data_IF_208586759489
#
_entry.id   IF_208586759489
#
_cell.length_a   1.000
_cell.length_b   1.000
_cell.length_c   1.000
_cell.angle_alpha   90.00
_cell.angle_beta   90.00
_cell.angle_gamma   90.00
#
_symmetry.space_group_name_H-M   'P 1'
#
loop_
_entity.id
_entity.type
_entity.pdbx_description
1 polymer ?
#
# COMPACT_ATOMS: atom_id res chain seq x y z
N UNK A 1 -60.14 -44.69 3.02
CA UNK A 1 -58.97 -44.76 3.12
C UNK A 1 -58.02 -46.14 2.66
N UNK A 2 -57.16 -45.42 1.78
CA UNK A 2 -56.07 -45.97 0.94
C UNK A 2 -54.74 -45.57 0.57
N UNK A 3 -54.07 -45.69 -0.10
CA UNK A 3 -52.12 -45.62 0.33
C UNK A 3 -52.09 -43.94 -0.51
N UNK A 4 -51.79 -43.15 0.12
CA UNK A 4 -51.13 -41.74 -0.24
C UNK A 4 -50.04 -41.60 -1.04
N UNK A 5 -49.47 -41.99 -0.83
CA UNK A 5 -47.56 -42.57 -1.69
C UNK A 5 -46.93 -43.47 -0.88
N UNK A 6 -46.37 -43.09 -1.70
CA UNK A 6 -44.82 -44.68 -1.75
C UNK A 6 -43.38 -43.89 -1.10
N UNK A 7 -42.81 -44.43 -0.28
CA UNK A 7 -41.51 -44.23 0.00
C UNK A 7 -40.75 -44.81 -1.06
N UNK A 8 -39.57 -44.68 -1.46
CA UNK A 8 -37.79 -45.42 -1.98
C UNK A 8 -38.38 -46.50 -2.55
N UNK A 9 -38.31 -47.08 -0.77
CA UNK A 9 -37.63 -48.50 -0.36
C UNK A 9 -38.81 -49.71 -0.78
N UNK A 10 -40.13 -49.16 -0.98
CA UNK A 10 -41.30 -50.10 -0.97
C UNK A 10 -41.17 -51.25 -1.91
N UNK A 11 -40.64 -50.34 -3.33
CA UNK A 11 -39.95 -51.42 -4.69
C UNK A 11 -38.72 -51.52 -4.61
N UNK A 12 -37.83 -51.58 -3.80
CA UNK A 12 -36.66 -51.73 -4.14
C UNK A 12 -35.93 -52.17 -5.46
N UNK A 13 -35.47 -53.08 -5.22
CA UNK A 13 -34.49 -53.41 -6.90
C UNK A 13 -36.00 -54.52 -7.20
N UNK A 14 -37.15 -54.47 -7.15
CA UNK A 14 -38.13 -55.44 -8.13
C UNK A 14 -37.77 -55.98 -9.61
N UNK A 15 -36.84 -56.00 -9.45
CA UNK A 15 -36.61 -56.34 -11.35
C UNK A 15 -37.81 -57.33 -12.29
N UNK A 16 -37.99 -58.19 -11.45
CA UNK A 16 -39.31 -59.49 -12.34
C UNK A 16 -40.42 -58.38 -12.45
N UNK A 17 -40.75 -57.84 -11.40
CA UNK A 17 -41.89 -57.42 -11.84
C UNK A 17 -42.53 -56.60 -12.72
N UNK A 18 -44.01 -57.23 -13.42
CA UNK A 18 -44.24 -56.60 -14.55
C UNK A 18 -45.72 -56.26 -14.79
N UNK A 19 -46.51 -56.01 -13.63
CA UNK A 19 -47.92 -55.78 -13.36
C UNK A 19 -47.87 -55.26 -12.01
N UNK A 20 -47.93 -53.64 -11.88
CA UNK A 20 -48.06 -52.73 -10.74
C UNK A 20 -49.78 -52.48 -10.87
N UNK A 21 -50.31 -52.99 -9.63
CA UNK A 21 -52.20 -52.60 -9.51
C UNK A 21 -51.75 -51.79 -8.25
N UNK A 22 -52.51 -50.16 -8.71
CA UNK A 22 -52.43 -49.27 -7.76
C UNK A 22 -53.79 -48.42 -8.01
N UNK A 23 -54.78 -49.44 -8.77
CA UNK A 23 -56.32 -49.06 -8.66
C UNK A 23 -56.86 -48.86 -7.35
N UNK A 24 -57.90 -47.98 -7.07
CA UNK A 24 -59.04 -47.36 -5.79
C UNK A 24 -57.80 -47.17 -4.73
N UNK A 25 -57.11 -46.26 -5.16
CA UNK A 25 -55.94 -45.60 -4.15
C UNK A 25 -56.31 -44.36 -4.00
N UNK A 26 -55.95 -43.69 -2.85
CA UNK A 26 -56.42 -42.04 -2.93
C UNK A 26 -54.98 -41.34 -3.09
N UNK A 27 -53.77 -42.13 -3.97
CA UNK A 27 -52.83 -40.92 -3.83
C UNK A 27 -52.78 -40.04 -5.51
N UNK A 28 -52.09 -38.85 -5.10
CA UNK A 28 -52.26 -37.35 -5.58
C UNK A 28 -51.17 -37.48 -6.42
N UNK A 29 -50.51 -37.96 -5.79
CA UNK A 29 -49.02 -37.47 -6.52
C UNK A 29 -48.08 -39.35 -6.75
N UNK A 30 -47.64 -39.55 -7.76
CA UNK A 30 -46.54 -40.78 -7.57
C UNK A 30 -45.23 -40.49 -8.53
N UNK A 31 -44.32 -40.48 -7.61
CA UNK A 31 -42.81 -40.02 -8.15
C UNK A 31 -42.23 -41.30 -9.16
N UNK A 32 -41.64 -40.73 -10.41
CA UNK A 32 -41.45 -40.92 -11.29
C UNK A 32 -40.39 -42.42 -11.29
N UNK A 33 -39.13 -41.71 -10.12
CA UNK A 33 -38.32 -42.75 -9.99
C UNK A 33 -38.39 -44.05 -9.41
N UNK A 34 -39.61 -44.18 -9.11
CA UNK A 34 -39.98 -45.15 -8.11
C UNK A 34 -40.37 -46.43 -9.12
N UNK A 35 -41.01 -45.55 -10.30
CA UNK A 35 -41.46 -46.56 -11.44
C UNK A 35 -39.97 -46.90 -12.31
N UNK A 36 -38.90 -45.99 -12.89
CA UNK A 36 -37.81 -46.61 -13.70
C UNK A 36 -36.96 -47.30 -12.94
N UNK A 37 -37.16 -47.47 -12.06
CA UNK A 37 -36.65 -48.81 -11.06
C UNK A 37 -37.22 -50.09 -10.81
N UNK A 38 -38.22 -50.38 -11.74
CA UNK A 38 -39.05 -51.38 -12.02
C UNK A 38 -38.82 -51.76 -13.36
N UNK A 39 -37.52 -52.26 -13.90
CA UNK A 39 -36.84 -52.63 -15.65
C UNK A 39 -37.94 -53.72 -16.24
N UNK A 40 -38.28 -54.21 -15.48
CA UNK A 40 -39.32 -55.28 -16.61
C UNK A 40 -41.37 -54.89 -16.16
N UNK A 41 -41.37 -53.85 -16.00
CA UNK A 41 -42.90 -53.16 -15.63
C UNK A 41 -43.15 -52.97 -17.09
N UNK A 42 -44.20 -53.84 -17.21
CA UNK A 42 -45.20 -53.38 -19.28
C UNK A 42 -46.54 -52.84 -18.38
N UNK A 43 -47.63 -53.00 -17.61
CA UNK A 43 -48.41 -52.41 -17.04
C UNK A 43 -48.63 -52.19 -15.86
N UNK A 44 -49.37 -50.57 -15.85
CA UNK A 44 -49.72 -50.02 -14.44
C UNK A 44 -51.13 -49.55 -14.82
N UNK A 45 -51.22 -50.00 -13.93
CA UNK A 45 -53.22 -49.85 -12.94
C UNK A 45 -53.41 -48.72 -12.23
N UNK A 46 -53.72 -47.79 -12.48
CA UNK A 46 -54.07 -46.68 -11.80
C UNK A 46 -55.64 -46.17 -11.39
N UNK A 47 -56.42 -46.91 -11.66
CA UNK A 47 -57.70 -46.65 -12.30
C UNK A 47 -58.45 -46.19 -10.98
N UNK A 48 -59.32 -45.40 -10.93
CA UNK A 48 -59.91 -44.50 -9.74
C UNK A 48 -59.10 -44.23 -9.05
N UNK A 49 -57.82 -43.93 -9.05
CA UNK A 49 -56.82 -43.05 -8.20
C UNK A 49 -57.04 -41.41 -8.33
N UNK A 50 -57.34 -40.89 -7.59
CA UNK A 50 -57.55 -39.25 -7.77
C UNK A 50 -55.78 -38.76 -7.70
N UNK A 51 -55.13 -38.54 -9.12
CA UNK A 51 -54.14 -38.15 -9.46
C UNK A 51 -54.00 -36.86 -9.94
N UNK A 52 -53.86 -35.93 -9.18
CA UNK A 52 -53.67 -34.53 -9.41
C UNK A 52 -53.28 -33.81 -10.53
N UNK A 53 -53.94 -32.83 -11.16
CA UNK A 53 -53.08 -32.45 -12.47
C UNK A 53 -52.57 -31.41 -12.07
N UNK A 54 -50.81 -31.31 -11.12
CA UNK A 54 -50.78 -30.58 -11.02
C UNK A 54 -49.03 -30.49 -11.17
N UNK A 55 -48.41 -29.39 -10.78
CA UNK A 55 -47.08 -29.53 -11.59
C UNK A 55 -46.31 -30.32 -10.40
N UNK A 56 -46.28 -31.15 -9.39
CA UNK A 56 -45.51 -31.94 -9.38
C UNK A 56 -45.75 -33.39 -10.07
N UNK A 57 -46.87 -33.62 -10.34
CA UNK A 57 -47.24 -34.60 -11.47
C UNK A 57 -46.60 -34.21 -13.00
N UNK A 58 -45.81 -33.39 -13.08
CA UNK A 58 -46.02 -32.72 -14.33
C UNK A 58 -44.85 -33.92 -14.98
N UNK A 59 -43.47 -34.38 -14.47
CA UNK A 59 -42.54 -35.26 -14.88
C UNK A 59 -43.56 -36.46 -15.15
N UNK A 60 -45.00 -37.11 -13.99
CA UNK A 60 -45.22 -38.10 -14.86
C UNK A 60 -46.18 -38.39 -15.54
N UNK A 61 -46.55 -37.06 -15.96
CA UNK A 61 -47.23 -36.57 -16.94
C UNK A 61 -46.57 -37.29 -18.67
N UNK A 62 -44.99 -36.44 -18.41
CA UNK A 62 -43.92 -36.30 -19.61
C UNK A 62 -43.59 -37.52 -19.89
N UNK A 63 -43.48 -38.53 -18.68
CA UNK A 63 -43.09 -39.87 -18.31
C UNK A 63 -44.05 -40.86 -19.11
N UNK A 64 -45.38 -40.57 -18.77
CA UNK A 64 -46.81 -41.26 -19.77
C UNK A 64 -46.56 -41.36 -21.09
N UNK A 65 -46.25 -40.44 -21.81
CA UNK A 65 -46.24 -40.01 -23.25
C UNK A 65 -45.17 -40.41 -23.76
N UNK A 66 -43.95 -40.25 -23.12
CA UNK A 66 -42.61 -40.17 -23.55
C UNK A 66 -42.30 -41.84 -23.35
N UNK A 67 -42.77 -42.76 -22.78
CA UNK A 67 -42.63 -44.24 -22.40
C UNK A 67 -42.96 -45.01 -22.64
N UNK A 68 -42.57 -45.74 -23.95
CA UNK A 68 -42.92 -47.15 -25.03
C UNK A 68 -43.21 -48.53 -24.46
N UNK A 69 -42.72 -48.34 -23.23
CA UNK A 69 -42.21 -50.14 -22.37
C UNK A 69 -43.42 -50.16 -21.66
N UNK A 70 -44.16 -48.74 -21.10
CA UNK A 70 -44.75 -49.68 -20.11
C UNK A 70 -46.17 -48.64 -20.08
N UNK A 71 -47.40 -49.39 -20.39
CA UNK A 71 -48.57 -49.24 -20.60
C UNK A 71 -49.42 -49.05 -19.05
N UNK A 72 -50.24 -47.78 -19.13
CA UNK A 72 -50.72 -46.83 -18.60
C UNK A 72 -52.32 -47.35 -18.74
N UNK A 73 -52.81 -48.35 -17.78
CA UNK A 73 -54.18 -48.70 -18.07
C UNK A 73 -55.55 -47.57 -18.35
N UNK A 74 -56.13 -47.40 -19.42
CA UNK A 74 -56.95 -46.07 -19.39
C UNK A 74 -56.33 -44.72 -19.51
N UNK A 75 -54.91 -44.50 -19.92
CA UNK A 75 -54.50 -43.29 -19.72
C UNK A 75 -55.67 -41.83 -20.32
N UNK A 76 -55.85 -42.36 -21.75
CA UNK A 76 -56.92 -41.29 -22.32
C UNK A 76 -58.20 -40.66 -21.65
N UNK A 77 -58.41 -41.88 -20.77
CA UNK A 77 -60.10 -41.88 -19.99
C UNK A 77 -60.10 -41.09 -18.46
N UNK A 78 -58.42 -40.68 -18.19
CA UNK A 78 -58.12 -40.64 -16.79
C UNK A 78 -58.59 -39.21 -16.74
N UNK A 79 -59.54 -39.02 -15.60
CA UNK A 79 -59.46 -37.27 -15.63
C UNK A 79 -59.01 -36.78 -14.29
N UNK A 80 -58.81 -35.57 -14.22
CA UNK A 80 -58.09 -34.60 -13.30
C UNK A 80 -59.17 -34.55 -12.01
N UNK A 81 -59.01 -34.84 -10.48
CA UNK A 81 -60.25 -34.33 -10.07
C UNK A 81 -60.76 -33.34 -9.23
N UNK A 82 -59.69 -32.19 -9.84
CA UNK A 82 -60.29 -30.26 -9.65
C UNK A 82 -61.32 -30.10 -10.69
N UNK A 83 -60.43 -30.49 -12.24
CA UNK A 83 -61.21 -30.40 -13.57
C UNK A 83 -61.82 -31.53 -14.39
N UNK A 84 -62.85 -31.80 -14.36
CA UNK A 84 -63.22 -33.15 -15.26
C UNK A 84 -63.48 -32.97 -16.77
N UNK A 85 -63.34 -31.70 -17.11
CA UNK A 85 -63.41 -31.74 -18.52
C UNK A 85 -61.43 -31.76 -19.01
N UNK A 86 -60.66 -32.03 -18.24
CA UNK A 86 -59.32 -32.20 -18.11
C UNK A 86 -58.73 -33.44 -18.26
N UNK A 87 -58.48 -34.36 -18.98
CA UNK A 87 -57.73 -35.34 -18.69
C UNK A 87 -56.32 -35.30 -18.40
N UNK A 88 -55.75 -36.68 -17.35
CA UNK A 88 -54.35 -36.25 -17.37
C UNK A 88 -53.39 -36.13 -18.13
N UNK A 89 -53.37 -36.91 -19.12
CA UNK A 89 -52.38 -36.87 -20.64
C UNK A 89 -52.29 -35.47 -20.72
N UNK A 90 -53.16 -34.71 -20.64
CA UNK A 90 -53.57 -33.62 -21.42
C UNK A 90 -53.45 -32.01 -20.39
N UNK A 91 -53.12 -31.92 -19.51
CA UNK A 91 -53.54 -30.69 -18.55
C UNK A 91 -52.22 -29.88 -18.56
N UNK A 92 -51.75 -28.29 -18.32
CA UNK A 92 -51.51 -27.25 -19.21
C UNK A 92 -49.97 -27.58 -18.10
N UNK A 93 -48.99 -27.69 -18.50
CA UNK A 93 -47.49 -27.37 -17.92
C UNK A 93 -46.74 -26.49 -18.03
N UNK A 94 -47.65 -25.40 -18.52
CA UNK A 94 -46.49 -24.27 -19.14
C UNK A 94 -46.59 -23.28 -17.73
N UNK A 95 -47.66 -23.04 -17.06
CA UNK A 95 -47.64 -22.88 -15.84
C UNK A 95 -46.86 -23.14 -14.54
N UNK A 96 -46.52 -24.07 -14.97
CA UNK A 96 -45.10 -24.93 -14.06
C UNK A 96 -43.72 -24.29 -14.00
N UNK A 97 -43.52 -23.31 -14.43
CA UNK A 97 -42.41 -22.89 -15.16
C UNK A 97 -41.90 -21.48 -14.16
N UNK A 98 -41.10 -21.34 -13.27
CA UNK A 98 -40.67 -20.51 -11.71
C UNK A 98 -40.99 -19.41 -12.65
N UNK A 99 -41.48 -18.87 -13.55
CA UNK A 99 -40.68 -17.61 -14.10
C UNK A 99 -41.21 -16.12 -13.03
N UNK A 100 -42.28 -16.47 -12.21
CA UNK A 100 -42.60 -15.32 -11.53
C UNK A 100 -41.69 -14.96 -10.45
N UNK A 101 -41.00 -16.14 -9.79
CA UNK A 101 -39.75 -15.73 -8.48
C UNK A 101 -38.74 -14.45 -9.27
N UNK A 102 -38.34 -15.33 -10.45
CA UNK A 102 -37.36 -14.36 -11.40
C UNK A 102 -37.70 -13.20 -11.35
N UNK A 103 -38.95 -12.83 -12.03
CA UNK A 103 -39.58 -10.89 -11.84
C UNK A 103 -39.26 -10.32 -10.85
N UNK A 104 -40.30 -11.24 -9.82
CA UNK A 104 -39.83 -10.58 -8.28
C UNK A 104 -38.91 -10.22 -7.57
N UNK A 105 -37.75 -11.28 -7.85
CA UNK A 105 -36.30 -11.12 -7.48
C UNK A 105 -35.70 -9.96 -8.04
N UNK A 106 -35.72 -9.89 -9.57
CA UNK A 106 -35.73 -7.95 -10.43
C UNK A 106 -35.84 -7.34 -10.05
N UNK A 107 -37.30 -6.95 -9.78
CA UNK A 107 -37.85 -5.89 -9.63
C UNK A 107 -37.42 -5.70 -8.24
N UNK A 108 -37.31 -6.77 -7.18
CA UNK A 108 -36.76 -5.87 -5.94
C UNK A 108 -35.35 -4.95 -5.41
N UNK A 109 -34.72 -6.31 -6.36
CA UNK A 109 -32.95 -5.48 -6.59
C UNK A 109 -33.16 -4.03 -7.15
N UNK A 110 -34.20 -4.01 -8.38
CA UNK A 110 -34.61 -2.46 -8.83
C UNK A 110 -34.21 -1.93 -8.02
N UNK A 111 -35.65 -1.67 -7.31
CA UNK A 111 -36.12 -0.93 -6.96
C UNK A 111 -35.02 -0.37 -5.11
N UNK A 112 -34.90 -1.66 -4.76
CA UNK A 112 -33.38 -0.90 -3.72
C UNK A 112 -32.07 -0.08 -4.20
N UNK A 113 -32.07 -0.47 -5.30
CA UNK A 113 -30.47 0.26 -6.29
C UNK A 113 -31.03 1.74 -6.18
N UNK A 114 -32.59 1.77 -6.84
CA UNK A 114 -32.79 3.30 -7.29
C UNK A 114 -33.18 3.95 -6.18
N UNK A 115 -33.46 3.01 -4.86
CA UNK A 115 -33.23 3.87 -3.40
C UNK A 115 -32.26 4.59 -2.44
N UNK A 116 -31.35 3.36 -2.31
CA UNK A 116 -30.42 3.54 -1.78
C UNK A 116 -29.45 4.24 -2.27
N UNK A 117 -28.92 4.38 -3.60
CA UNK A 117 -27.98 5.43 -4.55
C UNK A 117 -28.07 6.53 -4.01
N UNK A 118 -29.17 7.22 -4.27
CA UNK A 118 -29.95 8.39 -3.91
C UNK A 118 -29.55 9.19 -2.20
N UNK A 119 -29.82 8.03 -1.70
CA UNK A 119 -29.48 8.39 -0.25
C UNK A 119 -28.16 8.19 0.28
N UNK A 120 -27.21 7.46 -0.30
CA UNK A 120 -25.80 6.91 -0.18
C UNK A 120 -25.19 8.34 -0.61
N UNK A 121 -25.46 9.27 -1.98
CA UNK A 121 -25.07 10.14 -2.27
C UNK A 121 -25.09 11.13 -1.82
N UNK A 122 -26.48 11.82 -1.33
CA UNK A 122 -26.52 12.63 -0.42
C UNK A 122 -25.93 12.51 1.10
N UNK A 123 -25.64 11.78 1.74
CA UNK A 123 -25.42 11.44 2.98
C UNK A 123 -23.96 11.90 2.75
N UNK A 124 -23.20 10.63 2.10
CA UNK A 124 -21.56 10.87 1.39
C UNK A 124 -21.13 11.89 1.10
N UNK A 125 -21.88 12.79 -0.06
CA UNK A 125 -21.48 13.83 -0.54
C UNK A 125 -21.03 14.97 0.54
N UNK A 126 -22.25 15.14 1.51
CA UNK A 126 -21.27 16.36 2.80
C UNK A 126 -20.23 16.08 3.24
N UNK A 127 -19.87 14.58 3.58
CA UNK A 127 -19.11 13.80 4.08
C UNK A 127 -17.94 14.12 3.52
N UNK A 128 -17.86 13.92 2.10
CA UNK A 128 -16.77 13.94 1.36
C UNK A 128 -16.15 15.69 1.35
N UNK A 129 -17.43 16.53 1.33
CA UNK A 129 -16.50 17.61 0.60
C UNK A 129 -16.64 18.68 2.12
N UNK A 130 -16.84 17.97 3.15
CA UNK A 130 -16.47 18.65 4.60
C UNK A 130 -15.36 18.07 4.54
N UNK A 131 -15.41 17.14 4.39
CA UNK A 131 -13.36 16.67 4.71
C UNK A 131 -12.57 17.09 3.75
N UNK A 132 -12.92 17.10 2.43
CA UNK A 132 -12.20 18.03 1.44
C UNK A 132 -11.55 18.90 1.63
N UNK A 133 -12.76 20.17 2.33
CA UNK A 133 -12.53 21.05 2.45
C UNK A 133 -11.14 21.81 4.72
N UNK A 134 -11.75 20.53 4.77
CA UNK A 134 -10.90 20.58 6.04
C UNK A 134 -9.38 19.94 5.97
N UNK A 135 -9.43 18.67 5.34
CA UNK A 135 -8.16 18.39 4.50
C UNK A 135 -7.32 19.68 3.79
N UNK A 136 -7.86 19.95 3.22
CA UNK A 136 -7.10 21.51 2.51
C UNK A 136 -6.67 22.59 3.11
N UNK A 137 -7.61 22.93 4.15
CA UNK A 137 -7.25 23.74 5.52
C UNK A 137 -6.31 22.98 6.25
N UNK A 138 -6.11 21.87 6.24
CA UNK A 138 -5.13 21.66 7.29
C UNK A 138 -3.86 21.45 6.16
N UNK A 139 -4.04 20.66 5.26
CA UNK A 139 -2.33 21.12 4.49
C UNK A 139 -2.01 22.33 3.55
N UNK A 140 -3.05 23.68 3.70
CA UNK A 140 -2.94 24.44 3.28
C UNK A 140 -2.14 25.50 4.54
N UNK A 141 -2.78 25.25 6.36
CA UNK A 141 -1.82 25.78 7.57
C UNK A 141 -0.75 24.73 7.59
N UNK A 142 -0.38 23.57 6.52
CA UNK A 142 1.15 22.77 7.38
C UNK A 142 2.15 23.47 6.05
N UNK A 143 1.32 24.08 4.84
CA UNK A 143 2.17 24.36 4.01
C UNK A 143 2.46 26.13 4.55
N UNK A 144 1.39 26.72 4.81
CA UNK A 144 1.95 28.21 5.29
C UNK A 144 2.69 28.00 6.16
N UNK A 145 2.60 27.42 7.29
CA UNK A 145 3.87 27.48 8.39
C UNK A 145 5.51 27.34 7.71
N UNK A 146 5.23 26.48 6.77
CA UNK A 146 6.61 26.17 6.20
C UNK A 146 7.07 26.81 5.38
N UNK A 147 6.01 27.88 4.90
CA UNK A 147 6.53 29.27 3.73
C UNK A 147 6.61 30.24 4.96
N UNK A 148 6.07 30.52 5.49
CA UNK A 148 6.24 31.27 6.75
C UNK A 148 7.48 31.18 7.10
N UNK A 149 8.26 30.19 7.95
CA UNK A 149 9.58 30.24 7.95
C UNK A 149 10.77 30.34 6.98
N UNK A 150 10.36 29.77 5.66
CA UNK A 150 10.94 29.78 4.47
C UNK A 150 11.51 31.09 3.74
N UNK A 151 9.74 32.83 4.17
CA UNK A 151 9.80 33.69 3.96
C UNK A 151 10.81 34.66 4.94
N UNK A 152 11.18 33.95 6.27
CA UNK A 152 11.99 34.85 7.30
C UNK A 152 13.14 34.49 7.29
N UNK A 153 13.34 33.23 6.75
CA UNK A 153 15.40 33.44 6.59
C UNK A 153 15.97 33.91 5.81
N UNK A 154 16.84 34.55 5.91
CA UNK A 154 17.38 35.84 5.01
C UNK A 154 18.71 34.66 4.21
N UNK A 155 19.30 33.89 4.80
CA UNK A 155 20.32 32.95 4.45
C UNK A 155 19.46 31.62 4.22
N UNK A 156 20.17 30.90 2.82
CA UNK A 156 20.51 29.61 2.86
C UNK A 156 20.90 28.45 3.51
N UNK A 157 22.21 29.25 4.24
CA UNK A 157 22.70 28.34 5.19
C UNK A 157 23.69 28.97 6.02
N UNK A 158 23.97 28.89 7.53
CA UNK A 158 24.70 29.15 8.16
C UNK A 158 26.06 28.30 8.26
N UNK A 159 27.19 28.19 7.91
CA UNK A 159 28.41 27.60 7.99
C UNK A 159 29.45 27.91 9.32
N UNK A 160 29.16 26.77 9.83
CA UNK A 160 30.13 26.81 11.25
C UNK A 160 31.46 26.11 10.66
N UNK A 161 32.23 26.20 11.19
CA UNK A 161 33.55 26.17 10.91
C UNK A 161 34.77 26.46 12.14
N UNK A 162 36.00 25.92 11.98
CA UNK A 162 37.09 26.46 12.53
C UNK A 162 37.81 27.26 12.23
N UNK A 163 38.44 28.61 12.60
CA UNK A 163 39.35 29.27 11.91
C UNK A 163 40.60 29.03 11.26
N UNK A 164 41.60 27.26 12.02
CA UNK A 164 42.22 26.34 11.40
C UNK A 164 41.65 25.94 9.76
N UNK A 165 39.92 25.99 9.60
CA UNK A 165 39.99 25.87 8.52
C UNK A 165 39.26 26.87 7.48
N UNK A 166 39.66 27.70 8.18
CA UNK A 166 39.33 29.25 6.87
C UNK A 166 39.45 28.90 5.69
N UNK A 167 40.60 28.67 5.69
CA UNK A 167 41.84 29.19 3.92
C UNK A 167 40.48 28.36 3.26
N UNK A 168 40.15 26.92 3.96
CA UNK A 168 39.46 25.94 2.74
C UNK A 168 37.99 26.17 2.67
N UNK A 169 37.35 27.09 3.28
CA UNK A 169 35.97 27.29 3.19
C UNK A 169 36.02 29.15 2.39
N UNK A 170 37.10 29.81 2.50
CA UNK A 170 36.93 30.59 1.88
C UNK A 170 37.65 30.17 0.28
N UNK A 171 38.37 29.47 0.07
CA UNK A 171 38.97 29.16 -1.20
C UNK A 171 37.68 27.93 -2.11
N UNK A 172 37.39 27.32 -1.24
CA UNK A 172 36.86 26.05 -1.87
C UNK A 172 35.28 25.88 -1.63
N UNK A 173 34.94 26.15 -0.49
CA UNK A 173 33.17 26.19 -0.06
C UNK A 173 32.73 27.16 -1.05
N UNK A 174 33.12 28.41 -0.54
CA UNK A 174 32.51 29.69 -1.30
C UNK A 174 32.06 30.20 -2.41
N UNK A 175 33.55 29.51 -3.10
CA UNK A 175 32.89 29.99 -4.62
C UNK A 175 32.02 28.80 -5.23
N UNK A 176 31.86 28.06 -4.58
CA UNK A 176 31.21 26.51 -5.36
C UNK A 176 29.44 27.03 -4.82
N UNK A 177 29.40 27.23 -3.61
CA UNK A 177 27.77 27.33 -3.58
C UNK A 177 27.52 29.24 -3.75
N UNK A 178 28.44 30.36 -3.72
CA UNK A 178 27.92 30.93 -3.49
C UNK A 178 27.78 31.55 -5.31
N UNK A 179 28.45 31.10 -5.81
CA UNK A 179 28.91 31.12 -7.41
C UNK A 179 27.74 30.35 -8.35
N UNK A 180 26.80 29.02 -6.92
CA UNK A 180 25.42 28.95 -7.28
C UNK A 180 24.28 29.47 -6.97
N UNK A 181 24.52 30.29 -6.51
CA UNK A 181 23.56 31.52 -6.11
C UNK A 181 22.46 31.24 -4.89
N UNK A 182 23.95 30.32 -3.92
CA UNK A 182 23.40 30.35 -2.38
C UNK A 182 23.88 31.34 -1.47
N UNK A 183 22.93 31.90 -0.74
CA UNK A 183 23.41 32.98 0.21
C UNK A 183 23.50 31.99 1.64
N UNK A 184 24.93 32.59 1.75
CA UNK A 184 25.55 32.45 2.94
C UNK A 184 25.80 32.74 4.45
N UNK A 185 25.75 32.58 5.33
CA UNK A 185 25.91 33.73 6.37
C UNK A 185 27.16 32.67 7.34
N UNK A 186 28.25 33.67 7.51
CA UNK A 186 29.58 33.45 8.14
C UNK A 186 29.67 33.98 9.20
N UNK A 187 30.52 33.58 10.33
CA UNK A 187 30.71 33.87 11.53
C UNK A 187 31.72 35.38 11.42
N UNK A 188 32.70 35.33 10.19
CA UNK A 188 33.53 36.41 10.73
C UNK A 188 33.32 37.14 9.86
N UNK A 189 31.91 37.38 8.65
CA UNK A 189 31.78 38.30 8.09
C UNK A 189 30.48 39.29 8.12
N UNK A 190 29.24 38.02 8.67
CA UNK A 190 28.14 38.53 9.03
C UNK A 190 27.22 39.03 10.41
N UNK A 191 28.51 38.40 11.05
CA UNK A 191 28.43 38.68 12.81
C UNK A 191 27.73 40.06 13.19
N UNK A 192 27.01 40.47 14.10
CA UNK A 192 27.14 41.94 14.33
C UNK A 192 28.33 42.11 15.51
N UNK A 193 29.03 43.07 15.40
CA UNK A 193 29.81 43.54 16.24
C UNK A 193 29.40 43.88 17.55
N UNK A 194 29.81 43.30 18.70
CA UNK A 194 29.75 44.41 19.97
C UNK A 194 28.08 43.05 20.90
N UNK A 195 27.70 42.13 19.97
CA UNK A 195 27.31 41.20 20.46
C UNK A 195 27.42 39.86 21.21
N UNK A 196 27.04 39.25 21.89
CA UNK A 196 27.43 38.14 22.82
C UNK A 196 27.64 37.06 21.56
N UNK A 197 28.91 36.51 21.44
CA UNK A 197 29.20 35.38 20.36
C UNK A 197 28.12 34.39 20.15
N UNK A 198 27.70 33.41 21.23
CA UNK A 198 26.88 32.94 21.40
C UNK A 198 25.00 33.51 21.10
N UNK A 199 24.63 34.25 21.33
CA UNK A 199 24.03 35.24 20.62
C UNK A 199 23.47 35.94 19.09
N UNK A 200 24.85 35.76 18.27
CA UNK A 200 25.10 35.95 17.28
C UNK A 200 24.94 34.52 16.43
N UNK A 201 25.20 33.48 16.73
CA UNK A 201 25.01 32.37 16.42
C UNK A 201 23.79 31.59 16.58
N UNK A 202 22.89 31.66 17.48
CA UNK A 202 21.48 31.53 17.51
C UNK A 202 20.84 32.36 16.81
N UNK A 203 21.03 33.60 16.64
CA UNK A 203 20.57 34.64 15.22
C UNK A 203 21.01 33.54 14.17
N UNK A 204 21.94 33.42 13.34
CA UNK A 204 22.49 32.61 12.36
C UNK A 204 22.06 32.13 12.34
N UNK A 205 21.57 30.64 12.81
CA UNK A 205 20.68 29.65 12.76
C UNK A 205 19.39 29.68 12.63
N UNK A 206 18.48 30.75 13.62
CA UNK A 206 17.28 31.19 13.23
C UNK A 206 17.06 31.84 11.82
N UNK A 207 17.42 32.84 10.84
CA UNK A 207 17.76 33.18 9.97
C UNK A 207 18.19 32.45 8.50
N UNK A 208 18.73 31.04 8.69
CA UNK A 208 19.13 30.69 7.83
C UNK A 208 18.38 29.27 7.54
N UNK A 209 17.81 28.73 6.28
CA UNK A 209 16.94 27.66 6.18
C UNK A 209 17.85 26.23 6.70
N UNK A 210 19.33 26.34 6.79
CA UNK A 210 19.82 24.82 6.98
C UNK A 210 21.09 25.56 7.43
N UNK A 211 22.24 24.31 8.31
CA UNK A 211 23.32 24.59 8.82
C UNK A 211 24.33 23.77 8.62
N UNK A 212 25.20 24.03 8.16
CA UNK A 212 26.00 23.26 7.57
C UNK A 212 27.24 23.48 8.48
N UNK A 213 27.77 22.20 9.09
CA UNK A 213 28.77 22.37 10.29
C UNK A 213 29.93 21.61 9.44
N UNK A 214 31.16 22.09 9.47
CA UNK A 214 32.43 21.72 8.44
C UNK A 214 33.36 21.27 10.19
N UNK A 215 33.89 19.89 9.82
CA UNK A 215 34.37 19.26 11.05
C UNK A 215 35.35 18.73 10.54
N UNK A 216 36.35 18.78 11.61
CA UNK A 216 37.42 18.51 11.47
C UNK A 216 38.51 18.31 12.71
N UNK A 217 39.39 17.83 12.80
CA UNK A 217 39.44 17.86 14.80
C UNK A 217 39.94 18.65 15.30
N UNK A 218 40.32 20.27 14.21
CA UNK A 218 40.66 21.06 15.05
C UNK A 218 38.91 21.78 15.50
N UNK A 219 38.10 21.36 14.80
CA UNK A 219 36.35 21.95 15.01
C UNK A 219 36.18 20.95 15.99
N UNK A 220 36.75 19.75 16.08
CA UNK A 220 36.09 19.20 18.18
C UNK A 220 37.39 19.86 18.85
N UNK A 221 38.46 20.13 18.47
CA UNK A 221 38.92 20.76 20.06
C UNK A 221 38.89 22.41 20.13
N UNK A 222 37.73 23.19 19.50
CA UNK A 222 37.85 24.30 19.77
C UNK A 222 37.11 24.59 20.65
N UNK A 223 36.77 26.23 20.91
CA UNK A 223 35.60 26.61 21.84
C UNK A 223 34.19 26.72 21.13
N UNK A 224 34.17 26.28 19.66
CA UNK A 224 33.10 26.24 18.73
C UNK A 224 32.35 25.51 19.13
N UNK A 225 33.46 23.80 19.77
CA UNK A 225 32.87 22.93 20.07
C UNK A 225 32.80 22.66 21.70
N UNK A 226 33.17 23.63 22.38
CA UNK A 226 32.84 23.62 23.80
C UNK A 226 31.56 23.34 24.23
N UNK A 227 31.24 22.44 25.18
CA UNK A 227 30.08 22.38 25.83
C UNK A 227 29.52 23.01 25.87
N UNK A 228 29.38 23.97 26.44
CA UNK A 228 28.29 25.27 26.67
C UNK A 228 28.08 25.76 25.96
N UNK A 229 28.78 26.08 24.40
CA UNK A 229 28.49 26.63 23.45
C UNK A 229 27.42 25.64 22.63
N UNK A 230 27.72 24.88 22.44
CA UNK A 230 27.39 23.21 21.93
C UNK A 230 25.86 23.17 23.13
N UNK A 231 26.33 23.06 24.14
CA UNK A 231 24.49 22.84 24.84
C UNK A 231 23.12 24.39 24.14
N UNK A 232 23.65 25.28 23.97
CA UNK A 232 22.80 26.12 23.97
C UNK A 232 22.74 26.35 22.47
N UNK A 233 23.15 26.10 21.70
CA UNK A 233 22.97 25.86 20.15
C UNK A 233 22.11 24.45 19.69
N UNK A 234 22.35 23.55 20.78
CA UNK A 234 21.81 22.20 20.70
C UNK A 234 20.60 21.82 21.12
N UNK A 235 19.66 22.85 21.42
CA UNK A 235 18.14 22.80 21.84
C UNK A 235 17.42 23.26 20.57
N UNK A 236 18.26 24.30 20.00
CA UNK A 236 17.90 24.32 18.71
C UNK A 236 17.70 23.32 17.54
N UNK A 237 19.10 22.92 17.49
CA UNK A 237 19.37 21.35 16.49
C UNK A 237 18.90 20.24 16.59
N UNK A 238 18.33 20.03 17.98
CA UNK A 238 17.26 18.80 18.36
C UNK A 238 15.49 19.18 17.99
N UNK A 239 15.73 20.17 18.36
CA UNK A 239 13.95 20.67 17.45
C UNK A 239 14.15 20.72 16.15
N UNK A 240 15.53 20.81 15.46
CA UNK A 240 15.61 20.94 13.89
C UNK A 240 16.33 19.83 13.19
N UNK A 241 15.89 18.74 13.74
CA UNK A 241 17.31 17.19 13.07
C UNK A 241 17.50 16.98 11.36
N UNK A 242 15.90 17.99 10.37
CA UNK A 242 16.37 17.64 9.20
C UNK A 242 17.02 19.04 8.59
N UNK A 243 18.08 20.32 9.28
CA UNK A 243 18.32 21.36 9.18
C UNK A 243 20.02 21.53 8.78
N UNK A 244 20.18 20.11 9.78
CA UNK A 244 21.82 20.33 9.86
C UNK A 244 22.55 19.12 8.93
N UNK A 245 23.46 19.77 8.30
CA UNK A 245 24.25 18.84 7.86
C UNK A 245 25.90 18.88 8.18
N UNK A 246 26.43 17.70 7.86
CA UNK A 246 27.68 17.47 8.83
C UNK A 246 28.76 17.21 7.62
N UNK A 247 29.95 18.49 7.30
CA UNK A 247 31.09 17.94 6.26
C UNK A 247 31.68 17.35 6.89
N UNK A 248 32.65 16.76 6.72
CA UNK A 248 34.00 16.26 7.32
C UNK A 248 35.04 16.46 6.02
N UNK A 249 35.93 16.91 6.76
CA UNK A 249 37.68 17.24 5.90
C UNK A 249 38.25 16.45 6.22
N UNK A 250 38.26 15.89 7.17
CA UNK A 250 39.21 14.51 7.80
C UNK A 250 38.07 13.50 7.79
N UNK A 251 38.83 12.07 7.92
CA UNK A 251 38.73 11.23 8.45
C UNK A 251 38.99 11.06 10.00
N UNK A 252 38.14 11.36 10.60
CA UNK A 252 38.00 11.33 12.26
C UNK A 252 37.84 10.05 12.73
N UNK A 253 38.35 9.06 13.60
CA UNK A 253 38.19 8.16 14.24
C UNK A 253 36.78 8.21 15.38
N UNK A 254 35.87 7.32 14.81
CA UNK A 254 34.96 7.04 16.24
C UNK A 254 35.42 6.98 17.57
N UNK A 255 36.39 6.56 17.41
CA UNK A 255 36.67 6.84 19.38
C UNK A 255 37.04 8.03 19.84
N UNK A 256 37.40 9.12 18.68
CA UNK A 256 37.74 10.64 19.33
C UNK A 256 36.11 11.69 19.54
N UNK A 257 35.12 10.69 18.97
CA UNK A 257 33.35 11.22 18.51
C UNK A 257 32.88 10.63 19.89
N UNK A 258 33.87 9.48 20.84
CA UNK A 258 33.15 9.18 21.75
C UNK A 258 32.40 10.15 22.89
N UNK A 259 33.21 11.13 23.34
CA UNK A 259 33.34 12.16 23.96
C UNK A 259 31.71 13.29 23.54
N UNK A 260 31.52 12.96 22.13
CA UNK A 260 30.75 13.76 21.34
C UNK A 260 29.53 13.06 20.97
N UNK A 261 28.28 12.23 21.92
CA UNK A 261 27.45 11.63 22.21
C UNK A 261 26.13 11.78 20.76
N UNK A 262 26.16 12.92 20.55
CA UNK A 262 25.04 13.18 18.92
C UNK A 262 25.48 13.42 17.93
N UNK A 263 26.56 13.90 17.75
CA UNK A 263 28.00 13.74 16.34
C UNK A 263 27.47 12.41 16.21
N UNK A 264 28.21 11.72 17.15
CA UNK A 264 28.30 9.79 16.87
C UNK A 264 26.87 9.84 16.61
N UNK A 265 25.90 9.79 16.90
CA UNK A 265 24.17 9.52 16.28
C UNK A 265 24.13 10.34 15.03
N UNK A 266 24.32 11.02 14.62
CA UNK A 266 24.55 11.33 12.85
C UNK A 266 25.22 10.70 12.43
N UNK A 267 26.53 10.52 12.57
CA UNK A 267 27.96 9.63 11.92
C UNK A 267 27.16 8.27 11.95
N UNK A 268 26.69 7.63 13.02
CA UNK A 268 26.08 6.27 12.89
C UNK A 268 24.89 6.14 12.03
N UNK A 269 24.49 7.19 11.54
CA UNK A 269 22.92 7.12 10.47
C UNK A 269 23.68 7.29 9.61
N UNK A 270 25.08 7.85 9.11
CA UNK A 270 25.58 7.89 7.66
C UNK A 270 25.30 9.08 7.17
N UNK A 271 24.75 10.25 7.40
CA UNK A 271 24.44 11.55 6.99
C UNK A 271 25.21 12.13 6.77
N UNK A 272 26.77 12.43 7.15
CA UNK A 272 27.52 13.15 6.71
C UNK A 272 27.97 13.24 5.32
N UNK A 273 28.39 14.19 4.43
CA UNK A 273 28.97 14.13 3.47
C UNK A 273 30.76 14.30 4.04
N UNK A 274 31.44 13.68 3.06
CA UNK A 274 32.69 13.47 3.51
C UNK A 274 33.37 14.02 2.80
N UNK A 275 34.66 14.94 2.58
CA UNK A 275 35.16 15.79 1.74
C UNK A 275 36.42 14.40 0.96
N UNK A 276 36.41 14.20 -0.63
CA UNK A 276 37.51 13.75 -0.81
C UNK A 276 38.65 13.46 -0.46
N UNK A 277 39.51 13.05 -0.23
CA UNK A 277 41.42 13.15 0.42
C UNK A 277 41.85 13.08 -1.26
N UNK A 278 43.06 13.30 -0.65
CA UNK A 278 44.45 12.88 -1.79
C UNK A 278 44.54 12.35 -2.48
N UNK A 279 43.74 10.44 -1.45
CA UNK A 279 44.02 8.84 -1.74
C UNK A 279 42.83 8.44 -2.96
N UNK A 280 42.31 9.57 -3.34
CA UNK A 280 41.20 9.00 -4.27
C UNK A 280 42.26 9.20 -5.75
N UNK A 281 41.78 7.75 -6.39
CA UNK A 281 42.40 7.77 -7.65
C UNK A 281 41.91 8.39 -9.29
N UNK A 282 40.93 9.36 -8.61
CA UNK A 282 39.77 10.42 -9.50
C UNK A 282 39.75 11.47 -8.46
N UNK A 283 40.51 12.99 -7.78
CA UNK A 283 39.62 13.38 -6.97
C UNK A 283 39.38 14.21 -7.72
N UNK A 284 39.07 15.04 -9.16
CA UNK A 284 38.15 16.08 -9.74
C UNK A 284 36.55 15.18 -9.56
N UNK A 285 36.45 13.97 -10.15
CA UNK A 285 35.35 13.77 -10.60
C UNK A 285 34.27 13.51 -8.89
N UNK A 286 35.24 12.69 -7.83
CA UNK A 286 34.91 13.14 -6.29
C UNK A 286 33.99 14.18 -5.77
N UNK A 287 34.94 15.38 -6.07
CA UNK A 287 35.22 16.32 -5.87
C UNK A 287 33.36 17.18 -6.34
N UNK A 288 33.22 16.30 -7.74
CA UNK A 288 31.84 17.31 -8.49
C UNK A 288 30.33 16.36 -7.51
N UNK A 289 30.91 15.19 -7.44
CA UNK A 289 29.84 14.48 -6.42
C UNK A 289 29.63 14.98 -5.34
N UNK A 290 30.58 15.54 -4.54
CA UNK A 290 30.25 16.00 -2.98
C UNK A 290 29.83 17.58 -3.04
N UNK A 291 30.21 18.19 -4.29
CA UNK A 291 29.53 19.33 -4.37
C UNK A 291 27.69 19.41 -4.90
N UNK A 292 27.76 18.45 -5.77
CA UNK A 292 26.09 18.51 -6.05
C UNK A 292 25.38 17.73 -5.27
N UNK A 293 25.98 16.69 -4.37
CA UNK A 293 25.13 16.23 -3.23
C UNK A 293 24.86 17.31 -2.10
N UNK A 294 26.10 18.27 -1.96
CA UNK A 294 25.96 19.73 -0.66
C UNK A 294 24.73 20.12 -1.01
N UNK A 295 24.85 20.79 -2.89
CA UNK A 295 23.89 21.31 -3.08
C UNK A 295 22.73 21.27 -3.26
N UNK A 296 22.31 19.61 -3.11
CA UNK A 296 21.03 18.72 -3.39
C UNK A 296 20.26 18.85 -1.76
N UNK A 297 21.48 18.49 -0.82
CA UNK A 297 21.00 19.10 0.56
C UNK A 297 21.06 19.69 0.99
N UNK A 298 21.60 20.84 0.21
CA UNK A 298 21.20 22.66 1.20
C UNK A 298 19.38 22.93 0.27
N UNK A 299 19.03 22.38 -1.16
CA UNK A 299 18.19 22.60 -1.47
C UNK A 299 16.88 21.93 -1.22
N UNK A 300 16.95 20.75 -0.40
CA UNK A 300 15.91 19.68 0.02
C UNK A 300 15.32 20.78 0.87
N UNK A 301 13.89 20.59 1.10
CA UNK A 301 12.96 21.28 1.69
C UNK A 301 13.17 19.81 2.96
N UNK A 302 12.54 20.60 4.44
CA UNK A 302 12.51 20.05 5.69
C UNK A 302 11.16 18.90 5.47
N UNK A 303 10.50 18.65 4.68
CA UNK A 303 9.17 18.16 4.30
C UNK A 303 9.95 16.24 4.73
N UNK A 304 9.21 15.61 5.57
CA UNK A 304 9.10 14.40 5.82
C UNK A 304 7.61 14.51 5.59
N UNK A 305 7.15 14.89 4.76
CA UNK A 305 5.70 14.73 3.99
C UNK A 305 5.30 14.46 2.61
N UNK A 306 6.28 13.79 1.63
CA UNK A 306 5.79 13.89 0.51
C UNK A 306 6.25 12.61 0.26
N UNK A 307 5.71 11.59 1.13
CA UNK A 307 5.74 9.60 0.45
C UNK A 307 4.96 10.31 -0.81
N UNK A 308 4.39 10.32 -1.89
CA UNK A 308 3.80 9.06 -2.80
C UNK A 308 4.37 9.72 -4.11
N UNK A 309 4.83 10.66 -4.47
CA UNK A 309 5.23 10.78 -5.63
C UNK A 309 7.34 10.04 -6.13
N UNK A 310 7.77 10.08 -5.02
CA UNK A 310 9.05 9.48 -5.34
C UNK A 310 9.68 7.97 -5.07
N UNK A 311 9.26 7.09 -5.46
CA UNK A 311 8.79 6.27 -5.25
C UNK A 311 9.29 5.34 -6.52
N UNK A 312 10.01 5.75 -7.43
CA UNK A 312 10.41 5.30 -8.77
C UNK A 312 12.56 5.89 -8.64
N UNK A 313 12.57 6.90 -8.45
CA UNK A 313 13.42 7.48 -7.47
C UNK A 313 14.38 6.73 -6.45
N UNK A 314 13.93 6.59 -5.53
CA UNK A 314 14.53 5.98 -4.55
C UNK A 314 15.42 4.52 -4.66
N UNK A 315 14.86 3.54 -5.62
CA UNK A 315 14.93 2.26 -5.54
C UNK A 315 16.44 2.71 -6.46
N UNK A 316 16.13 3.24 -7.52
CA UNK A 316 17.57 3.23 -8.09
C UNK A 316 18.88 4.38 -7.13
N UNK A 317 18.13 5.37 -6.05
CA UNK A 317 19.21 6.05 -5.20
C UNK A 317 19.69 5.32 -4.02
N UNK A 318 19.06 4.31 -3.41
CA UNK A 318 19.21 3.49 -3.01
C UNK A 318 20.11 2.27 -3.00
N UNK A 319 19.79 1.60 -4.32
CA UNK A 319 21.05 0.85 -5.16
C UNK A 319 22.49 1.84 -5.39
N UNK A 320 22.55 3.25 -5.99
CA UNK A 320 23.46 3.97 -6.03
C UNK A 320 24.35 4.53 -5.00
N UNK A 321 23.80 4.94 -4.25
CA UNK A 321 24.30 4.87 -2.88
C UNK A 321 25.11 4.01 -2.35
N UNK A 322 24.69 2.86 -2.27
CA UNK A 322 25.46 1.75 -2.28
C UNK A 322 26.41 1.28 -2.84
N UNK A 323 25.99 1.59 -4.03
CA UNK A 323 27.45 1.16 -5.55
C UNK A 323 27.96 2.34 -5.48
N UNK A 324 27.55 4.06 -5.24
CA UNK A 324 28.63 5.03 -4.98
C UNK A 324 29.66 4.94 -3.80
N UNK A 325 29.06 4.46 -2.77
CA UNK A 325 29.75 4.07 -1.92
C UNK A 325 30.68 2.80 -1.45
N UNK A 326 30.27 1.99 -2.51
CA UNK A 326 31.25 0.77 -2.87
C UNK A 326 32.14 1.05 -3.30
N UNK A 327 31.93 1.87 -4.83
CA UNK A 327 33.11 2.81 -5.50
C UNK A 327 33.92 3.30 -4.87
N UNK A 328 33.59 4.28 -4.26
CA UNK A 328 33.86 5.33 -3.31
C UNK A 328 35.30 4.20 -2.07
N UNK A 329 34.86 3.24 -1.55
CA UNK A 329 34.92 2.12 -0.76
C UNK A 329 36.53 1.21 -1.52
N UNK A 330 36.17 1.27 -3.01
CA UNK A 330 36.55 0.04 -3.75
C UNK A 330 37.65 1.02 -4.78
N UNK A 331 37.37 2.43 -4.85
CA UNK A 331 38.48 3.47 -5.04
C UNK A 331 39.73 3.53 -4.24
N UNK A 332 39.42 3.91 -2.88
CA UNK A 332 40.37 4.03 -1.88
C UNK A 332 41.22 2.81 -1.60
N UNK A 333 40.70 1.90 -1.55
CA UNK A 333 40.96 0.34 -1.13
C UNK A 333 42.34 -0.29 -1.89
N UNK A 334 42.89 -0.14 -3.23
CA UNK A 334 43.54 -0.76 -3.85
C UNK A 334 44.51 -0.49 -4.01
N UNK A 335 45.30 0.21 -2.68
CA UNK A 335 46.27 0.97 -2.65
C UNK A 335 47.14 0.23 -1.33
N UNK A 336 46.38 -0.21 -0.29
CA UNK A 336 46.86 -0.69 1.20
C UNK A 336 47.75 -2.15 1.09
N UNK A 337 47.69 -2.41 -0.32
CA UNK A 337 48.33 -4.11 -0.74
C UNK A 337 48.98 -3.69 -1.39
N UNK A 338 50.07 -2.77 -1.81
CA UNK A 338 51.13 -2.62 -2.81
C UNK A 338 52.40 -2.15 -1.90
N UNK A 339 51.98 -0.90 -0.69
CA UNK A 339 53.39 -0.73 0.33
C UNK A 339 53.76 -1.59 1.20
N UNK A 340 53.32 -2.89 1.37
CA UNK A 340 53.83 -3.61 2.51
C UNK A 340 54.68 -4.72 1.70
N UNK A 341 55.31 -4.64 0.63
CA UNK A 341 55.98 -5.69 -0.24
C UNK A 341 57.48 -5.33 -0.33
N UNK A 342 57.71 -4.03 0.29
CA UNK A 342 59.28 -3.94 0.37
C UNK A 342 60.32 -3.40 1.47
N UNK A 343 60.42 -3.97 2.25
CA UNK A 343 61.78 -4.29 3.11
C UNK A 343 62.22 -5.83 3.69
N UNK A 344 63.08 -6.36 2.81
CA UNK A 344 63.86 -7.69 3.20
C UNK A 344 64.29 -7.60 4.25
N UNK A 345 64.15 -8.24 5.44
CA UNK A 345 64.91 -8.37 6.20
C UNK A 345 66.57 -9.10 5.86
N UNK A 346 66.87 -8.64 6.66
CA UNK A 346 68.48 -9.65 7.60
C UNK A 346 69.74 -8.34 7.39
N UNK A 347 70.87 -9.10 8.28
CA UNK A 347 70.92 -9.86 9.17
C UNK A 347 70.61 -9.83 10.58
#
# INVERSE_FOLDING_TARGET
MGIESFSKEVFGNLTGLKVVHLNRNAMQTLDVDLLENLTNLQYLDVRNTPLGCNCPNSELQNWTKNNQRVQLIYLYNLTCPDDKNSNFYNFDTHVCSDFGVYWFASTYVVTLLLTLLPLLYVKLYWKFKYGYYVFRSWFGEQWRRIREEEEKCTYDAFISYNSADEKWVMEELLPNLEGSGFRLCLHHRDFEPGRNIVDNIVAAVYNSRKTVCVVSQNFLHSEWCSLEIQLASYRLFDEMQDVLLLVFLESIHERQLSAYHRMRKVMLKKTYLQWPGLECTDPVKAQGLFWKQLKRALRSSNCRGQDEEQMEENVHNRQQKDDVKAEEIEYCKDQEQMDNELYPLMP
#
